data_IF_508744132248
#
_entry.id   IF_508744132248
#
_cell.length_a   1.000
_cell.length_b   1.000
_cell.length_c   1.000
_cell.angle_alpha   90.00
_cell.angle_beta   90.00
_cell.angle_gamma   90.00
#
_symmetry.space_group_name_H-M   'P 1'
#
loop_
_entity.id
_entity.type
_entity.pdbx_description
1 polymer ?
#
# COMPACT_ATOMS: atom_id res chain seq x y z
N UNK A 1 21.38 -14.42 34.49
CA UNK A 1 20.63 -14.82 34.19
C UNK A 1 19.55 -13.72 33.37
N UNK A 2 19.46 -13.84 32.33
CA UNK A 2 18.57 -13.31 30.75
C UNK A 2 18.19 -11.38 31.05
N UNK A 3 19.08 -10.92 30.11
CA UNK A 3 18.84 -9.59 29.87
C UNK A 3 18.74 -9.43 28.13
N UNK A 4 18.16 -10.50 27.67
CA UNK A 4 18.37 -11.02 26.28
C UNK A 4 17.16 -10.44 25.52
N UNK A 5 15.77 -10.62 25.90
CA UNK A 5 14.67 -10.66 25.32
C UNK A 5 14.09 -9.39 25.20
N UNK A 6 14.33 -8.61 25.69
CA UNK A 6 13.75 -7.57 25.98
C UNK A 6 14.05 -6.11 24.77
N UNK A 7 15.21 -6.18 24.38
CA UNK A 7 16.18 -5.20 23.39
C UNK A 7 15.97 -5.48 22.16
N UNK A 8 15.56 -6.25 21.90
CA UNK A 8 14.85 -6.81 20.45
C UNK A 8 13.74 -6.76 19.99
N UNK A 9 12.43 -6.78 21.19
CA UNK A 9 11.35 -6.41 21.14
C UNK A 9 11.45 -4.72 20.86
N UNK A 10 12.00 -3.72 21.26
CA UNK A 10 11.72 -2.32 21.37
C UNK A 10 12.02 -2.27 19.58
N UNK A 11 13.59 -2.97 19.14
CA UNK A 11 13.65 -1.96 18.07
C UNK A 11 13.05 -2.73 16.68
N UNK A 12 12.14 -4.16 17.11
CA UNK A 12 11.48 -4.95 16.06
C UNK A 12 10.24 -3.80 15.71
N UNK A 13 9.25 -3.40 17.16
CA UNK A 13 8.50 -2.50 17.29
C UNK A 13 8.53 -1.06 16.60
N UNK A 14 10.01 -0.34 17.05
CA UNK A 14 10.23 0.49 16.32
C UNK A 14 9.91 0.72 15.16
N UNK A 15 10.79 -0.45 14.41
CA UNK A 15 10.58 -0.57 12.64
C UNK A 15 9.06 -0.33 12.64
N UNK A 16 8.60 -1.66 12.65
CA UNK A 16 7.21 -1.83 12.80
C UNK A 16 6.46 -0.39 12.58
N UNK A 17 6.58 0.45 13.52
CA UNK A 17 5.78 1.54 14.02
C UNK A 17 6.67 2.83 12.99
N UNK A 18 7.81 2.42 12.26
CA UNK A 18 8.23 3.72 11.85
C UNK A 18 7.50 2.90 10.02
N UNK A 19 7.75 1.66 9.46
CA UNK A 19 7.05 1.39 8.59
C UNK A 19 5.19 2.21 8.76
N UNK A 20 4.66 1.87 9.54
CA UNK A 20 3.54 2.33 9.58
C UNK A 20 3.02 3.61 9.35
N UNK A 21 4.31 4.52 10.13
CA UNK A 21 4.29 5.96 9.75
C UNK A 21 4.04 6.36 8.65
N UNK A 22 5.29 5.49 7.90
CA UNK A 22 5.53 6.02 6.60
C UNK A 22 4.37 5.49 5.42
N UNK A 23 3.61 4.38 5.87
CA UNK A 23 2.38 3.70 5.18
C UNK A 23 1.14 5.04 5.12
N UNK A 24 1.33 5.36 6.77
CA UNK A 24 -0.28 5.86 6.86
C UNK A 24 -0.05 7.34 5.90
N UNK A 25 1.41 7.97 5.73
CA UNK A 25 1.92 8.99 4.99
C UNK A 25 1.03 8.96 3.98
N UNK A 26 1.65 8.12 3.27
CA UNK A 26 1.22 7.79 2.15
C UNK A 26 -0.71 7.86 1.23
N UNK A 27 -1.11 6.76 2.20
CA UNK A 27 -2.71 7.01 2.54
C UNK A 27 -3.37 8.37 2.42
N UNK A 28 -2.74 8.84 3.14
CA UNK A 28 -3.04 10.45 3.39
C UNK A 28 -2.87 10.95 2.43
N UNK A 29 -1.54 11.02 1.66
CA UNK A 29 -1.56 11.40 -0.08
C UNK A 29 -2.59 11.16 -0.96
N UNK A 30 -2.57 9.82 -0.82
CA UNK A 30 -3.77 9.59 -1.58
C UNK A 30 -5.03 9.95 -1.77
N UNK A 31 -5.67 9.89 -0.30
CA UNK A 31 -6.70 10.83 0.32
C UNK A 31 -6.46 12.07 -0.46
N UNK A 32 -5.89 12.96 0.08
CA UNK A 32 -5.65 14.21 -0.23
C UNK A 32 -6.03 14.52 -1.89
N UNK A 33 -5.17 13.84 -3.04
CA UNK A 33 -5.25 13.32 -4.77
C UNK A 33 -7.19 12.92 -4.84
N UNK A 34 -7.67 11.92 -4.30
CA UNK A 34 -8.88 11.74 -4.36
C UNK A 34 -10.09 12.78 -3.64
N UNK A 35 -9.74 14.02 -2.91
CA UNK A 35 -10.30 14.52 -2.18
C UNK A 35 -10.52 16.07 -3.87
N UNK A 36 -9.00 16.17 -3.86
CA UNK A 36 -8.79 16.58 -5.46
C UNK A 36 -9.28 17.09 -6.48
N UNK A 37 -9.41 15.38 -6.88
CA UNK A 37 -9.67 14.76 -8.33
C UNK A 37 -11.32 14.89 -8.43
N UNK A 38 -12.12 14.84 -7.04
CA UNK A 38 -13.53 14.80 -7.09
C UNK A 38 -13.68 16.62 -7.16
N UNK A 39 -12.59 17.45 -6.42
CA UNK A 39 -13.22 18.75 -6.52
C UNK A 39 -13.21 19.17 -7.89
N UNK A 40 -11.95 18.61 -8.49
CA UNK A 40 -12.02 19.09 -9.83
C UNK A 40 -13.05 18.35 -10.93
N UNK A 41 -13.36 17.46 -10.63
CA UNK A 41 -14.30 16.74 -11.13
C UNK A 41 -15.88 17.49 -11.39
N UNK A 42 -16.13 18.03 -9.87
CA UNK A 42 -17.35 18.61 -9.32
C UNK A 42 -17.50 20.55 -9.96
N UNK A 43 -16.09 20.73 -10.04
CA UNK A 43 -16.21 22.43 -10.69
C UNK A 43 -16.22 22.00 -12.02
N UNK A 44 -16.30 20.63 -12.65
CA UNK A 44 -16.15 21.19 -14.38
C UNK A 44 -18.07 20.73 -14.51
N UNK A 45 -18.69 20.25 -13.29
CA UNK A 45 -20.07 19.42 -13.97
C UNK A 45 -20.15 17.88 -13.89
N UNK A 46 -18.96 17.67 -13.92
CA UNK A 46 -18.81 16.24 -14.36
C UNK A 46 -18.64 15.02 -13.04
N UNK A 47 -19.22 15.62 -12.27
CA UNK A 47 -19.53 14.67 -10.98
C UNK A 47 -20.41 15.47 -10.05
N UNK A 48 -21.70 14.93 -9.80
CA UNK A 48 -22.19 15.25 -8.31
C UNK A 48 -21.79 14.99 -7.13
N UNK A 49 -22.00 15.68 -6.71
CA UNK A 49 -22.22 15.87 -4.94
C UNK A 49 -22.34 14.09 -4.14
N UNK A 50 -21.68 13.78 -3.29
CA UNK A 50 -21.97 12.28 -2.94
C UNK A 50 -22.01 11.25 -3.91
N UNK A 51 -21.57 11.72 -5.01
CA UNK A 51 -21.90 10.72 -5.96
C UNK A 51 -20.59 9.70 -5.87
N UNK A 52 -19.38 9.25 -5.36
CA UNK A 52 -18.75 8.48 -5.27
C UNK A 52 -19.16 7.96 -4.13
N UNK A 53 -19.08 8.46 -3.09
CA UNK A 53 -20.10 7.54 -1.79
C UNK A 53 -21.48 6.57 -2.24
N UNK A 54 -22.30 7.21 -2.77
CA UNK A 54 -23.57 6.39 -3.31
C UNK A 54 -23.08 5.37 -3.80
N UNK A 55 -22.05 5.22 -4.88
CA UNK A 55 -21.90 4.48 -5.95
C UNK A 55 -21.56 3.17 -4.89
N UNK A 56 -22.40 1.97 -5.74
CA UNK A 56 -22.52 0.57 -5.05
C UNK A 56 -21.90 0.17 -6.40
N UNK A 57 -20.48 -0.37 -6.71
CA UNK A 57 -19.53 -1.29 -7.92
C UNK A 57 -20.58 -2.57 -7.97
N UNK A 58 -20.85 -2.75 -9.11
CA UNK A 58 -21.34 -4.37 -9.51
C UNK A 58 -20.55 -4.28 -10.89
N UNK A 59 -20.81 -5.45 -11.37
CA UNK A 59 -20.31 -5.79 -12.85
C UNK A 59 -19.03 -5.87 -12.85
N UNK A 60 -18.39 -5.24 -14.45
CA UNK A 60 -16.33 -5.51 -14.22
C UNK A 60 -16.15 -4.49 -13.23
N UNK A 61 -16.44 -3.22 -13.31
CA UNK A 61 -15.98 -2.31 -12.30
C UNK A 61 -15.84 -3.03 -10.80
N UNK A 62 -16.63 -3.58 -10.06
CA UNK A 62 -16.66 -4.55 -9.05
C UNK A 62 -15.52 -5.52 -9.09
N UNK A 63 -14.87 -6.44 -10.20
CA UNK A 63 -14.31 -7.31 -11.12
C UNK A 63 -12.95 -6.72 -10.51
N UNK A 64 -13.23 -5.52 -11.64
CA UNK A 64 -11.55 -4.47 -11.31
C UNK A 64 -11.10 -4.01 -10.02
N UNK A 65 -11.98 -3.75 -9.22
CA UNK A 65 -11.48 -3.29 -7.88
C UNK A 65 -11.21 -4.55 -6.97
N UNK A 66 -11.67 -5.96 -7.15
CA UNK A 66 -11.41 -6.94 -6.56
C UNK A 66 -9.73 -7.12 -7.05
N UNK A 67 -9.56 -7.21 -8.80
CA UNK A 67 -8.23 -7.33 -8.53
C UNK A 67 -6.85 -6.38 -8.37
N UNK A 68 -7.46 -5.15 -8.41
CA UNK A 68 -6.08 -4.11 -8.17
C UNK A 68 -6.07 -4.31 -6.51
N UNK A 69 -7.20 -4.80 -5.57
CA UNK A 69 -7.04 -5.10 -4.23
C UNK A 69 -6.32 -5.78 -4.14
N UNK A 70 -6.09 -7.44 -4.35
CA UNK A 70 -5.28 -8.66 -4.72
C UNK A 70 -4.27 -8.40 -4.66
N UNK A 71 -4.20 -7.50 -5.98
CA UNK A 71 -2.46 -6.81 -7.02
C UNK A 71 -1.79 -6.08 -5.27
N UNK A 72 -2.48 -5.42 -5.28
CA UNK A 72 -1.74 -4.26 -3.94
C UNK A 72 -1.37 -4.93 -2.53
N UNK A 73 -2.75 -5.66 -2.05
CA UNK A 73 -2.35 -6.48 -0.87
C UNK A 73 -1.67 -7.75 -1.21
N UNK A 74 -1.37 -8.42 -2.16
CA UNK A 74 -0.16 -9.22 -2.64
C UNK A 74 1.25 -8.66 -2.43
N UNK A 75 1.52 -7.55 -3.00
CA UNK A 75 2.27 -6.78 -3.01
C UNK A 75 2.50 -6.36 -1.59
N UNK A 76 1.93 -5.71 -1.03
CA UNK A 76 2.16 -5.36 0.73
C UNK A 76 2.75 -6.61 1.56
N UNK A 77 2.05 -7.43 1.57
CA UNK A 77 1.86 -8.54 2.50
C UNK A 77 3.44 -9.56 2.12
N UNK A 78 3.52 -9.37 0.37
CA UNK A 78 4.44 -10.46 -0.49
C UNK A 78 6.32 -9.74 0.21
N UNK A 79 6.19 -8.55 0.27
CA UNK A 79 7.02 -7.57 0.25
C UNK A 79 7.63 -8.16 2.10
N UNK A 80 6.64 -7.59 3.29
CA UNK A 80 6.71 -8.19 4.44
C UNK A 80 6.93 -9.46 4.64
N UNK A 81 6.63 -10.18 4.38
CA UNK A 81 6.42 -11.86 4.51
C UNK A 81 7.53 -12.60 3.81
N UNK A 82 8.20 -12.37 2.71
CA UNK A 82 9.53 -13.01 2.14
C UNK A 82 10.83 -12.18 2.26
N UNK A 83 11.62 -12.03 3.29
CA UNK A 83 12.71 -11.85 2.86
C UNK A 83 13.76 -12.79 2.33
N UNK A 84 13.54 -13.68 1.52
CA UNK A 84 13.99 -14.94 0.55
C UNK A 84 13.92 -14.31 -0.52
N UNK A 85 12.96 -14.04 -0.95
CA UNK A 85 12.62 -13.43 -2.35
C UNK A 85 13.13 -11.76 -3.15
N UNK A 86 12.96 -10.85 -1.62
CA UNK A 86 13.85 -9.92 -1.97
C UNK A 86 15.42 -10.41 -1.89
N UNK A 87 16.52 -11.14 -1.48
CA UNK A 87 17.50 -11.59 -1.93
C UNK A 87 17.57 -12.05 -2.99
N UNK A 88 16.99 -13.21 -3.52
CA UNK A 88 16.81 -13.71 -4.63
C UNK A 88 16.85 -12.79 -6.19
N UNK A 89 15.96 -11.78 -5.81
CA UNK A 89 15.33 -10.20 -6.68
C UNK A 89 16.75 -9.95 -6.65
N UNK A 90 17.71 -9.51 -5.66
CA UNK A 90 18.57 -8.16 -5.77
C UNK A 90 19.80 -9.33 -6.47
N UNK A 91 20.07 -10.25 -6.23
CA UNK A 91 21.00 -10.90 -6.63
C UNK A 91 20.72 -11.57 -8.05
N UNK A 92 19.34 -11.88 -8.60
CA UNK A 92 19.28 -12.23 -10.25
C UNK A 92 19.69 -10.90 -11.23
N UNK A 93 19.67 -9.44 -10.92
CA UNK A 93 19.72 -8.49 -11.68
C UNK A 93 21.05 -7.74 -11.35
N UNK A 94 22.57 -8.80 -10.81
CA UNK A 94 23.52 -8.20 -11.09
C UNK A 94 24.88 -9.69 -11.81
N UNK A 95 24.11 -10.65 -12.48
CA UNK A 95 24.57 -11.12 -12.94
C UNK A 95 25.60 -10.72 -14.34
N UNK A 96 26.42 -11.31 -14.82
CA UNK A 96 27.44 -10.21 -15.44
C UNK A 96 27.07 -10.69 -16.88
N UNK A 97 26.76 -9.47 -17.47
CA UNK A 97 27.51 -9.40 -19.19
C UNK A 97 28.84 -9.81 -19.34
N UNK A 98 28.49 -11.33 -19.81
CA UNK A 98 29.22 -12.12 -20.70
C UNK A 98 28.82 -13.31 -21.31
#
# INVERSE_FOLDING_TARGET
MSGDGAYLGSERLDEITRMLTELASEVWILRDRTLVLEHLLRERGQLDDGAVDALRPSGELLERLGRERGDFVGRVFGAVLDPDTRVAAATSRTGPAG
#
